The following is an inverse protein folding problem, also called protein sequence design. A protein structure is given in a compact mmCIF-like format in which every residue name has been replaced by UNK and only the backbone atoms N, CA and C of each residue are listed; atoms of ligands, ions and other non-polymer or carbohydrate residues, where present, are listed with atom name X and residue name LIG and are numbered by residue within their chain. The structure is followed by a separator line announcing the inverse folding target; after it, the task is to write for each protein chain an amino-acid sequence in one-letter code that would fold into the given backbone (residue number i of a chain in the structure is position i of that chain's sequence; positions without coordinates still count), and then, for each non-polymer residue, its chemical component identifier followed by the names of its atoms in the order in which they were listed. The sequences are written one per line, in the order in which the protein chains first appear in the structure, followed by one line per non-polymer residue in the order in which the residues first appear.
data_IF_810897301413
#
_entry.id   IF_810897301413
#
_cell.length_a   1.000
_cell.length_b   1.000
_cell.length_c   1.000
_cell.angle_alpha   90.00
_cell.angle_beta   90.00
_cell.angle_gamma   90.00
#
_symmetry.space_group_name_H-M   'P 1'
#
loop_
_entity.id
_entity.type
_entity.pdbx_description
1 polymer ?
#
# COMPACT_ATOMS: atom_id res chain seq x y z
N UNK A 1 -8.06 -16.98 14.09
CA UNK A 1 -8.88 -17.94 14.90
C UNK A 1 -7.16 -19.49 14.77
N UNK A 2 -6.58 -19.54 16.04
CA UNK A 2 -5.23 -20.17 15.46
C UNK A 2 -5.59 -21.55 15.35
N UNK A 3 -5.94 -22.30 14.35
CA UNK A 3 -6.66 -24.21 14.62
C UNK A 3 -5.03 -24.75 15.25
N UNK A 4 -4.49 -25.22 16.36
CA UNK A 4 -3.79 -26.17 16.46
C UNK A 4 -3.76 -27.45 16.16
N UNK A 5 -3.25 -28.23 15.00
CA UNK A 5 -3.53 -29.63 14.89
C UNK A 5 -2.13 -30.40 15.60
N UNK A 6 -2.57 -31.54 16.53
CA UNK A 6 -1.27 -31.99 16.82
C UNK A 6 -1.06 -33.55 16.31
N UNK A 7 -0.34 -33.63 15.49
CA UNK A 7 0.09 -35.34 15.16
C UNK A 7 1.00 -35.72 15.84
N UNK A 8 1.19 -36.94 15.88
CA UNK A 8 1.86 -38.15 17.38
C UNK A 8 3.03 -38.16 17.05
N UNK A 9 3.85 -37.49 16.92
CA UNK A 9 5.18 -37.06 16.96
C UNK A 9 5.53 -36.24 18.17
N UNK A 10 4.51 -35.42 18.89
CA UNK A 10 4.76 -34.38 19.79
C UNK A 10 5.81 -33.24 19.28
N UNK A 11 6.15 -32.74 18.49
CA UNK A 11 7.11 -31.63 17.71
C UNK A 11 5.98 -30.55 17.35
N UNK A 12 6.34 -29.54 17.78
CA UNK A 12 5.41 -28.10 17.37
C UNK A 12 6.06 -27.95 15.74
N UNK A 13 5.19 -28.30 14.58
CA UNK A 13 6.45 -27.39 13.65
C UNK A 13 5.55 -26.36 13.17
N UNK A 14 6.21 -25.14 13.39
CA UNK A 14 5.69 -23.76 13.06
C UNK A 14 6.16 -23.91 12.16
N UNK A 15 5.39 -24.38 10.84
CA UNK A 15 6.05 -24.28 9.72
C UNK A 15 5.38 -22.89 9.08
N UNK A 16 5.95 -21.99 8.29
CA UNK A 16 6.04 -20.61 7.99
C UNK A 16 4.26 -20.51 7.51
N UNK A 17 3.35 -19.88 7.77
CA UNK A 17 2.24 -19.70 7.72
C UNK A 17 1.80 -18.71 6.81
N UNK A 18 2.88 -17.78 6.38
CA UNK A 18 2.94 -16.69 5.45
C UNK A 18 2.15 -17.11 3.93
N UNK A 19 3.05 -17.79 3.25
CA UNK A 19 3.14 -18.46 1.68
C UNK A 19 1.36 -19.03 1.93
N UNK A 20 1.43 -19.93 3.18
CA UNK A 20 -0.31 -20.26 3.19
C UNK A 20 -1.24 -19.77 3.55
N UNK A 21 -1.10 -18.71 4.41
CA UNK A 21 -2.07 -17.52 4.80
C UNK A 21 -2.27 -16.76 3.33
N UNK A 22 -1.22 -16.25 2.62
CA UNK A 22 -1.26 -15.68 1.10
C UNK A 22 -1.83 -16.45 0.48
N UNK A 23 -2.00 -17.91 0.38
CA UNK A 23 -2.55 -18.87 -0.66
C UNK A 23 -4.06 -18.92 0.28
N UNK A 24 -3.99 -19.09 1.63
CA UNK A 24 -5.19 -19.33 1.75
C UNK A 24 -6.62 -18.24 1.50
N UNK A 25 -5.75 -16.32 1.57
CA UNK A 25 -6.05 -14.98 1.10
C UNK A 25 -6.63 -15.17 -0.35
N UNK A 26 -5.60 -15.55 -1.25
CA UNK A 26 -6.00 -16.07 -2.90
C UNK A 26 -7.07 -16.66 -3.17
N UNK A 27 -6.86 -18.03 -2.32
CA UNK A 27 -8.05 -18.95 -2.42
C UNK A 27 -9.40 -18.13 -1.92
N UNK A 28 -9.28 -17.78 -0.78
CA UNK A 28 -10.42 -17.06 -0.42
C UNK A 28 -10.85 -15.69 -0.94
N UNK A 29 -10.60 -15.36 -2.01
CA UNK A 29 -10.18 -13.90 -2.74
C UNK A 29 -11.17 -14.62 -4.10
N UNK A 30 -10.53 -15.64 -4.66
CA UNK A 30 -10.85 -16.15 -5.79
C UNK A 30 -12.71 -16.90 -5.40
N UNK A 31 -12.50 -17.95 -4.03
CA UNK A 31 -13.85 -17.94 -3.86
C UNK A 31 -15.32 -17.06 -3.54
N UNK A 32 -14.74 -15.80 -3.12
CA UNK A 32 -15.30 -14.70 -2.81
C UNK A 32 -15.99 -14.17 -4.42
N UNK A 33 -15.04 -14.14 -5.08
CA UNK A 33 -15.38 -13.71 -6.59
C UNK A 33 -16.44 -14.91 -7.33
N UNK A 34 -16.00 -15.90 -6.93
CA UNK A 34 -16.89 -16.84 -7.32
C UNK A 34 -18.28 -17.18 -6.68
N UNK A 35 -18.33 -16.67 -5.37
CA UNK A 35 -19.89 -17.31 -4.54
C UNK A 35 -20.30 -15.52 -5.24
N UNK A 36 -20.32 -14.74 -5.38
CA UNK A 36 -21.00 -13.64 -5.77
C UNK A 36 -21.16 -13.94 -7.01
N UNK A 37 -20.83 -14.12 -7.94
CA UNK A 37 -21.45 -14.36 -9.08
C UNK A 37 -22.45 -15.62 -9.22
N UNK A 38 -22.76 -16.22 -8.54
CA UNK A 38 -23.70 -17.25 -8.17
C UNK A 38 -25.10 -17.20 -7.37
N UNK A 39 -24.95 -15.60 -7.07
CA UNK A 39 -26.37 -14.91 -6.35
C UNK A 39 -27.44 -14.98 -7.59
N UNK A 40 -28.40 -15.47 -7.28
CA UNK A 40 -29.06 -15.09 -8.50
C UNK A 40 -29.72 -13.57 -8.38
N UNK A 41 -29.93 -13.00 -9.48
CA UNK A 41 -30.67 -11.85 -9.49
C UNK A 41 -32.26 -11.56 -9.46
N UNK A 42 -32.01 -11.01 -7.65
CA UNK A 42 -33.53 -10.75 -7.87
C UNK A 42 -34.38 -9.34 -8.69
N UNK A 43 -34.89 -10.14 -9.39
CA UNK A 43 -35.64 -9.16 -10.42
C UNK A 43 -37.08 -8.51 -9.51
N UNK A 44 -37.52 -7.29 -9.93
CA UNK A 44 -38.38 -6.74 -9.56
C UNK A 44 -38.98 -5.32 -8.77
N UNK A 45 -39.35 -4.30 -9.16
CA UNK A 45 -39.39 -3.47 -8.66
C UNK A 45 -39.80 -1.95 -9.79
N UNK A 46 -41.14 -2.45 -10.59
CA UNK A 46 -41.00 -1.02 -11.37
C UNK A 46 -42.19 0.05 -11.58
N UNK A 47 -41.80 0.91 -11.67
CA UNK A 47 -42.52 2.09 -12.45
C UNK A 47 -43.58 2.90 -11.24
N UNK A 48 -43.64 4.21 -12.14
CA UNK A 48 -44.17 5.37 -10.88
C UNK A 48 -44.13 6.67 -11.73
N UNK A 49 -44.78 7.03 -12.26
CA UNK A 49 -44.94 8.04 -13.51
C UNK A 49 -45.33 9.96 -12.83
N UNK A 50 -44.81 10.60 -13.33
CA UNK A 50 -45.42 11.95 -13.23
C UNK A 50 -45.01 13.50 -13.02
N UNK A 51 -45.02 14.47 -13.78
CA UNK A 51 -45.16 15.64 -13.73
C UNK A 51 -44.40 16.74 -13.66
N UNK A 52 -44.46 17.54 -15.52
CA UNK A 52 -44.14 18.94 -15.54
C UNK A 52 -44.58 20.17 -14.86
N UNK A 53 -43.88 20.94 -14.42
CA UNK A 53 -44.20 22.81 -14.62
C UNK A 53 -42.79 23.23 -14.65
N UNK A 54 -42.50 24.14 -15.21
CA UNK A 54 -42.73 25.20 -15.33
C UNK A 54 -42.42 26.70 -14.81
N UNK A 55 -41.30 27.04 -15.36
CA UNK A 55 -40.80 28.44 -15.19
C UNK A 55 -41.31 29.64 -14.22
N UNK A 56 -40.09 30.70 -14.48
CA UNK A 56 -39.85 31.65 -13.57
C UNK A 56 -38.55 32.71 -14.02
N UNK A 57 -38.41 32.89 -14.84
CA UNK A 57 -37.41 33.86 -14.92
C UNK A 57 -37.42 35.61 -14.52
N UNK A 58 -36.25 36.11 -14.00
CA UNK A 58 -35.70 37.74 -13.66
C UNK A 58 -34.48 37.82 -13.53
N UNK A 59 -33.41 38.48 -14.39
CA UNK A 59 -33.55 39.60 -14.55
C UNK A 59 -32.60 40.40 -13.66
N UNK A 60 -31.85 40.76 -14.36
CA UNK A 60 -30.33 41.98 -14.13
C UNK A 60 -28.97 41.77 -14.36
N UNK A 61 -28.80 42.62 -15.80
CA UNK A 61 -27.42 42.74 -15.81
C UNK A 61 -26.34 43.44 -15.01
N UNK A 62 -25.17 43.21 -15.16
CA UNK A 62 -24.11 44.02 -15.18
C UNK A 62 -22.86 43.96 -15.86
N UNK A 63 -22.89 45.14 -16.75
CA UNK A 63 -21.73 44.88 -17.68
C UNK A 63 -20.80 45.54 -16.68
N UNK A 64 -19.30 45.25 -16.82
CA UNK A 64 -18.13 45.63 -15.94
C UNK A 64 -16.81 44.89 -16.83
N UNK A 65 -15.68 45.40 -18.14
CA UNK A 65 -14.46 45.34 -18.27
C UNK A 65 -13.67 45.63 -16.89
N UNK A 66 -13.28 44.31 -16.56
CA UNK A 66 -11.82 44.60 -16.07
C UNK A 66 -10.99 43.22 -16.45
N UNK A 67 -9.74 44.02 -16.24
CA UNK A 67 -8.31 43.56 -16.99
C UNK A 67 -7.98 42.27 -16.65
N UNK A 68 -6.98 41.92 -17.67
CA UNK A 68 -6.19 40.36 -17.18
C UNK A 68 -5.00 40.89 -16.00
N UNK A 69 -5.40 40.06 -14.67
CA UNK A 69 -4.84 39.83 -13.83
C UNK A 69 -4.37 38.46 -13.46
N UNK A 70 -2.66 38.31 -13.53
CA UNK A 70 -2.37 37.09 -13.61
C UNK A 70 -2.68 36.28 -12.95
N UNK A 71 -3.47 35.08 -13.14
CA UNK A 71 -3.50 34.34 -12.04
C UNK A 71 -2.21 33.22 -11.24
N UNK A 72 -1.47 33.95 -9.72
CA UNK A 72 -0.60 33.43 -9.58
C UNK A 72 -1.22 32.29 -8.63
N UNK A 73 -1.42 30.94 -9.12
CA UNK A 73 -1.68 30.17 -8.40
C UNK A 73 -0.97 29.59 -7.01
N UNK A 74 -0.77 30.36 -5.92
CA UNK A 74 -0.23 30.01 -4.65
C UNK A 74 -1.32 29.03 -4.22
N UNK A 75 -0.99 27.29 -4.71
CA UNK A 75 -2.19 26.01 -4.41
C UNK A 75 -0.98 25.51 -3.24
N UNK A 76 -1.49 26.01 -1.97
CA UNK A 76 -1.02 25.41 -1.12
C UNK A 76 -1.21 23.77 -0.90
N UNK A 77 0.45 23.41 -1.66
CA UNK A 77 0.48 22.32 -1.35
C UNK A 77 0.21 21.10 -0.34
N UNK A 78 -0.87 20.11 -0.52
CA UNK A 78 -0.83 19.39 0.13
C UNK A 78 -0.02 18.01 1.23
N UNK A 79 0.64 18.50 1.77
CA UNK A 79 1.57 17.78 2.73
C UNK A 79 1.06 16.95 3.84
N UNK A 80 -0.10 16.02 3.38
CA UNK A 80 -0.77 14.99 4.11
C UNK A 80 -0.04 13.91 3.68
N UNK A 81 0.87 13.44 4.75
CA UNK A 81 1.18 11.87 4.09
C UNK A 81 0.47 11.11 4.97
N UNK A 82 -0.13 9.66 3.98
CA UNK A 82 -1.45 8.88 3.77
C UNK A 82 -0.48 7.69 4.14
N UNK A 83 -0.69 6.98 5.01
CA UNK A 83 -0.52 5.78 5.37
C UNK A 83 -1.17 4.56 4.14
N UNK A 84 -0.60 4.47 3.13
CA UNK A 84 -0.77 3.58 2.37
C UNK A 84 -0.60 2.05 2.64
N UNK A 85 -1.14 1.00 2.51
CA UNK A 85 -1.16 -0.67 3.12
C UNK A 85 -0.14 -0.82 1.78
N UNK A 86 0.72 -1.93 1.98
CA UNK A 86 1.43 -2.37 0.64
C UNK A 86 1.65 -3.98 0.81
N UNK A 87 1.62 -4.16 1.88
CA UNK A 87 1.38 -5.74 2.26
C UNK A 87 1.18 -6.45 1.61
N UNK A 88 -0.59 -6.19 0.50
CA UNK A 88 -1.01 -7.44 -0.19
C UNK A 88 -1.22 -6.57 -1.64
N UNK A 89 0.36 -6.11 -2.13
CA UNK A 89 0.09 -5.16 -3.42
C UNK A 89 1.45 -5.55 -4.23
N UNK A 90 1.32 -5.67 -4.92
CA UNK A 90 2.58 -5.90 -6.21
C UNK A 90 3.66 -5.27 -6.02
N UNK A 91 4.75 -5.40 -5.51
CA UNK A 91 6.05 -4.81 -5.10
C UNK A 91 7.03 -4.96 -6.08
N UNK A 92 7.58 -4.01 -7.21
CA UNK A 92 9.08 -4.18 -8.10
C UNK A 92 10.08 -3.43 -7.49
N UNK A 93 11.20 -3.91 -6.80
CA UNK A 93 12.41 -3.92 -6.29
C UNK A 93 12.73 -4.62 -4.92
N UNK A 94 13.51 -4.18 -3.84
CA UNK A 94 13.77 -4.52 -2.47
C UNK A 94 12.43 -4.05 -1.82
N UNK A 95 12.09 -5.50 -0.91
CA UNK A 95 10.73 -5.62 -0.10
C UNK A 95 11.05 -4.34 1.25
N UNK A 96 11.96 -4.28 1.63
CA UNK A 96 13.08 -3.69 3.08
C UNK A 96 13.39 -2.21 2.48
N UNK A 97 13.43 -1.72 0.76
CA UNK A 97 13.30 -0.65 0.08
C UNK A 97 13.03 0.50 1.34
N UNK A 98 13.88 1.28 1.68
CA UNK A 98 13.67 2.26 2.38
C UNK A 98 12.71 3.73 2.20
N UNK A 99 12.07 3.50 0.64
CA UNK A 99 11.73 4.35 -0.15
C UNK A 99 10.73 3.60 -0.93
N UNK A 100 9.60 3.79 -0.81
CA UNK A 100 8.17 3.35 -1.65
C UNK A 100 7.17 4.95 -2.40
N UNK A 101 7.55 3.92 -3.36
CA UNK A 101 6.63 4.42 -4.75
C UNK A 101 5.42 3.85 -4.95
N UNK A 102 4.39 4.48 -4.50
CA UNK A 102 3.35 3.80 -4.80
C UNK A 102 2.47 5.00 -6.29
N UNK A 103 1.87 4.22 -6.99
CA UNK A 103 1.44 4.67 -8.61
C UNK A 103 -0.17 4.00 -8.55
N UNK A 104 -1.08 5.25 -8.09
CA UNK A 104 -2.72 4.39 -8.48
C UNK A 104 -2.59 4.71 -9.97
N UNK A 105 -2.75 3.89 -10.68
CA UNK A 105 -2.82 3.66 -11.83
C UNK A 105 -4.19 2.94 -13.15
N UNK A 106 -4.05 3.31 -13.96
CA UNK A 106 -4.88 2.61 -14.84
C UNK A 106 -4.34 2.40 -16.41
N UNK A 107 -4.17 0.78 -16.63
CA UNK A 107 -3.47 0.78 -17.73
C UNK A 107 -4.19 1.32 -19.53
N UNK A 108 -5.60 1.48 -19.33
CA UNK A 108 -5.70 2.25 -20.46
C UNK A 108 -5.61 3.71 -20.76
N UNK A 109 -4.78 4.24 -19.39
CA UNK A 109 -4.43 5.53 -19.15
C UNK A 109 -3.38 5.79 -19.94
N UNK A 110 -2.72 6.41 -21.36
CA UNK A 110 -1.45 6.68 -21.80
C UNK A 110 -0.65 7.48 -21.05
N UNK A 111 -1.12 8.89 -19.67
CA UNK A 111 -0.21 9.29 -18.53
C UNK A 111 0.31 8.03 -17.70
N UNK A 112 -0.16 7.33 -17.35
CA UNK A 112 -0.33 6.31 -16.77
C UNK A 112 1.61 5.62 -17.12
N UNK A 113 0.95 5.26 -18.41
CA UNK A 113 2.01 4.39 -19.15
C UNK A 113 3.55 4.84 -19.03
N UNK A 114 3.20 6.19 -19.16
CA UNK A 114 4.52 7.18 -19.83
C UNK A 114 5.09 7.37 -18.45
N UNK A 115 4.04 7.43 -17.33
CA UNK A 115 4.87 7.43 -15.72
C UNK A 115 5.75 6.30 -15.16
N UNK A 116 5.40 5.20 -15.99
CA UNK A 116 6.17 4.09 -15.94
C UNK A 116 7.98 3.99 -16.41
N UNK A 117 8.03 4.71 -17.35
CA UNK A 117 9.38 4.90 -17.47
C UNK A 117 9.82 5.64 -17.10
N UNK A 118 9.94 6.79 -16.04
CA UNK A 118 10.41 7.60 -15.03
C UNK A 118 10.61 6.52 -13.97
N UNK A 119 9.57 5.67 -13.33
CA UNK A 119 9.75 5.11 -11.97
C UNK A 119 11.04 4.28 -12.33
N UNK A 120 10.76 3.25 -13.76
CA UNK A 120 11.68 2.64 -14.25
C UNK A 120 13.37 3.74 -13.97
N UNK A 121 13.43 5.04 -14.52
CA UNK A 121 14.69 5.11 -14.49
C UNK A 121 15.07 5.11 -13.18
N UNK A 122 14.25 5.89 -12.39
CA UNK A 122 14.67 5.84 -11.07
C UNK A 122 14.96 4.78 -10.04
N UNK A 123 14.14 3.31 -10.23
CA UNK A 123 14.68 2.01 -10.01
C UNK A 123 15.99 1.71 -10.18
N UNK A 124 16.61 1.94 -11.21
CA UNK A 124 17.42 1.83 -12.07
C UNK A 124 18.41 2.88 -11.07
N UNK A 125 18.33 3.74 -11.19
CA UNK A 125 19.28 4.85 -10.17
C UNK A 125 19.40 4.56 -8.61
N UNK A 126 17.96 3.91 -8.05
CA UNK A 126 18.19 3.68 -6.44
C UNK A 126 17.99 1.96 -6.25
N UNK A 127 18.53 1.23 -6.80
CA UNK A 127 18.57 -0.08 -7.18
C UNK A 127 18.02 -1.22 -5.71
N UNK A 128 19.06 -0.25 -4.83
CA UNK A 128 18.57 -1.21 -3.04
C UNK A 128 17.65 0.18 -2.63
N UNK A 129 17.46 1.34 -2.83
CA UNK A 129 16.74 2.11 -1.67
C UNK A 129 15.48 2.51 -2.16
N UNK A 130 14.96 1.68 -3.32
CA UNK A 130 13.71 2.47 -3.38
C UNK A 130 12.55 0.63 -4.14
N UNK A 131 11.21 0.75 -3.92
CA UNK A 131 10.49 -0.59 -4.39
C UNK A 131 9.44 0.39 -4.95
N UNK A 132 8.34 -0.38 -6.03
CA UNK A 132 7.69 0.64 -6.45
C UNK A 132 6.57 -0.28 -6.26
N UNK A 133 5.03 0.28 -6.00
CA UNK A 133 3.83 -0.55 -5.44
C UNK A 133 2.79 -0.16 -6.50
N UNK A 134 2.68 -0.82 -7.21
CA UNK A 134 1.19 -0.71 -8.13
C UNK A 134 -0.42 -0.82 -7.44
N UNK A 135 -0.59 0.00 -7.83
CA UNK A 135 -2.20 0.18 -7.37
C UNK A 135 -3.62 0.61 -8.56
N UNK A 136 -4.04 -0.21 -8.50
CA UNK A 136 -5.40 -0.35 -9.32
C UNK A 136 -6.44 0.67 -9.37
N UNK A 137 -6.06 1.30 -10.16
CA UNK A 137 -7.45 2.80 -10.18
C UNK A 137 -7.87 2.44 -11.52
N UNK A 138 -9.45 2.34 -11.74
CA UNK A 138 -10.27 2.34 -13.07
C UNK A 138 -10.89 3.67 -13.33
N UNK A 139 -10.53 3.91 -14.34
CA UNK A 139 -11.24 5.72 -14.51
C UNK A 139 -12.75 5.19 -15.63
N UNK A 140 -14.02 5.62 -15.18
CA UNK A 140 -15.12 5.28 -15.64
C UNK A 140 -15.24 5.63 -17.02
N UNK A 141 -14.76 6.17 -17.92
CA UNK A 141 -14.36 6.47 -19.04
C UNK A 141 -13.42 5.48 -20.09
N UNK A 142 -12.82 4.62 -19.41
CA UNK A 142 -11.31 3.47 -19.65
C UNK A 142 -12.04 1.86 -19.72
N UNK A 143 -13.31 2.15 -20.71
CA UNK A 143 -14.15 1.29 -21.54
C UNK A 143 -13.39 -1.01 -21.48
N UNK A 144 -11.75 -0.08 -21.49
CA UNK A 144 -11.13 -1.41 -21.72
C UNK A 144 -10.18 -2.20 -20.69
N UNK A 145 -10.09 -1.24 -19.64
CA UNK A 145 -9.23 -1.07 -18.43
C UNK A 145 -9.29 -2.01 -18.08
N UNK A 146 -10.78 -2.58 -17.83
CA UNK A 146 -11.26 -3.71 -16.77
C UNK A 146 -10.51 -4.94 -17.29
N UNK A 147 -10.67 -5.71 -18.12
CA UNK A 147 -10.09 -6.81 -18.51
C UNK A 147 -8.40 -6.63 -18.15
N UNK A 148 -7.80 -5.81 -18.73
CA UNK A 148 -5.88 -5.58 -18.13
C UNK A 148 -5.77 -5.67 -16.96
N UNK A 149 -6.66 -4.79 -15.53
CA UNK A 149 -6.30 -5.03 -14.61
C UNK A 149 -6.91 -6.30 -14.03
N UNK A 150 -7.90 -6.89 -14.14
CA UNK A 150 -8.46 -8.43 -13.67
C UNK A 150 -7.50 -9.42 -14.13
N UNK A 151 -6.69 -9.05 -15.76
CA UNK A 151 -5.81 -10.21 -15.65
C UNK A 151 -4.03 -9.87 -15.19
N UNK A 152 -4.43 -8.81 -14.98
CA UNK A 152 -2.64 -8.27 -14.02
C UNK A 152 -3.13 -9.20 -12.25
N UNK A 153 -4.24 -8.53 -11.39
CA UNK A 153 -4.43 -9.26 -10.62
C UNK A 153 -4.80 -10.82 -10.40
N UNK A 154 -5.16 -11.37 -10.93
CA UNK A 154 -4.82 -12.45 -11.15
C UNK A 154 -3.98 -13.31 -11.60
N UNK A 155 -2.97 -12.20 -12.40
CA UNK A 155 -1.36 -13.03 -12.41
C UNK A 155 -0.68 -12.72 -10.75
N UNK A 156 -1.01 -12.04 -10.14
CA UNK A 156 -0.64 -10.88 -8.45
C UNK A 156 -1.21 -12.44 -7.83
N UNK A 157 -2.13 -12.93 -7.93
CA UNK A 157 -2.93 -13.89 -6.88
C UNK A 157 -2.12 -15.23 -7.39
N UNK A 158 -2.39 -15.64 -8.44
CA UNK A 158 -1.79 -17.18 -9.11
C UNK A 158 0.11 -17.59 -8.83
N UNK A 159 0.70 -16.05 -9.10
CA UNK A 159 1.69 -16.18 -8.95
C UNK A 159 2.89 -14.85 -8.20
N UNK A 160 2.05 -14.38 -7.42
CA UNK A 160 2.98 -13.09 -6.82
C UNK A 160 2.93 -12.01 -7.29
N UNK A 161 4.27 -11.10 -6.92
CA UNK A 161 4.49 -10.00 -7.28
C UNK A 161 5.40 -10.12 -8.59
N UNK A 162 5.98 -11.47 -9.13
CA UNK A 162 6.47 -11.65 -10.10
C UNK A 162 5.90 -12.12 -11.32
N UNK A 163 4.65 -12.83 -11.33
CA UNK A 163 3.97 -13.01 -12.18
C UNK A 163 2.94 -11.26 -12.44
N UNK A 164 2.31 -10.70 -11.16
CA UNK A 164 2.01 -9.44 -11.62
C UNK A 164 2.65 -8.73 -12.61
N UNK A 165 3.96 -8.22 -12.58
CA UNK A 165 5.29 -7.81 -12.89
C UNK A 165 5.14 -8.44 -14.60
N UNK A 166 5.30 -9.60 -14.89
CA UNK A 166 5.57 -10.68 -15.82
C UNK A 166 3.84 -9.39 -16.62
N UNK A 167 2.76 -9.81 -16.44
CA UNK A 167 1.57 -9.33 -16.89
C UNK A 167 1.71 -8.06 -17.37
N UNK A 168 1.88 -7.29 -16.32
CA UNK A 168 2.38 -5.52 -16.49
C UNK A 168 2.86 -5.38 -17.46
N UNK A 169 4.56 -5.83 -17.52
CA UNK A 169 5.32 -5.64 -18.90
C UNK A 169 4.60 -5.77 -20.31
N UNK A 170 3.99 -7.24 -20.47
CA UNK A 170 3.30 -7.61 -21.92
C UNK A 170 1.74 -6.61 -21.63
N UNK A 171 1.61 -6.14 -21.11
CA UNK A 171 -0.13 -5.08 -21.26
C UNK A 171 0.84 -3.94 -21.21
N UNK A 172 1.61 -3.02 -21.00
CA UNK A 172 2.14 -1.61 -21.19
C UNK A 172 3.37 -1.72 -22.47
N UNK A 173 3.62 -3.03 -22.59
CA UNK A 173 4.08 -2.87 -24.02
C UNK A 173 3.49 -2.61 -25.35
N UNK A 174 2.12 -2.76 -25.25
CA UNK A 174 0.86 -2.37 -26.40
C UNK A 174 0.01 -2.39 -25.45
N UNK A 175 0.13 -0.68 -25.24
CA UNK A 175 -1.14 -0.09 -24.30
C UNK A 175 -2.11 0.35 -25.17
N UNK A 176 -2.41 -0.13 -26.45
CA UNK A 176 -3.52 0.00 -27.36
C UNK A 176 -4.28 -1.37 -27.52
N UNK A 177 -3.62 -2.44 -27.01
CA UNK A 177 -4.01 -3.92 -27.54
C UNK A 177 -4.74 -4.23 -26.21
N UNK A 178 -5.89 -3.75 -25.37
CA UNK A 178 -6.24 -4.36 -24.33
C UNK A 178 -8.00 -4.77 -24.88
N UNK A 179 -8.07 -5.64 -25.75
CA UNK A 179 -9.23 -6.56 -25.93
C UNK A 179 -9.39 -7.91 -25.62
N UNK A 180 -10.28 -8.17 -24.78
CA UNK A 180 -10.24 -9.52 -24.46
C UNK A 180 -9.47 -10.49 -25.16
N UNK A 181 -9.83 -10.94 -26.23
CA UNK A 181 -8.72 -11.87 -26.84
C UNK A 181 -7.24 -12.10 -26.89
N UNK A 182 -6.93 -10.49 -26.54
CA UNK A 182 -5.50 -10.11 -26.16
C UNK A 182 -4.85 -10.56 -25.28
N UNK A 183 -5.77 -10.14 -24.22
CA UNK A 183 -5.35 -9.96 -22.85
C UNK A 183 -5.83 -11.96 -22.61
N UNK A 184 -6.52 -12.42 -22.73
CA UNK A 184 -6.74 -14.07 -22.79
C UNK A 184 -5.50 -14.60 -23.43
N UNK A 185 -4.90 -14.28 -24.41
CA UNK A 185 -3.48 -14.41 -25.00
C UNK A 185 -2.71 -14.77 -23.73
N UNK A 186 -2.28 -13.37 -23.02
CA UNK A 186 -1.57 -12.91 -21.95
C UNK A 186 -1.21 -14.03 -20.96
N UNK A 187 -2.95 -14.65 -20.39
CA UNK A 187 -3.23 -15.18 -19.53
C UNK A 187 -2.72 -16.73 -19.53
N UNK A 188 -3.34 -17.39 -20.81
CA UNK A 188 -2.72 -18.67 -21.34
C UNK A 188 -1.23 -18.54 -21.34
N UNK A 189 -0.61 -17.88 -22.22
CA UNK A 189 0.94 -17.55 -22.55
C UNK A 189 1.44 -17.45 -21.02
N UNK A 190 0.97 -17.22 -20.01
CA UNK A 190 1.51 -17.70 -18.55
C UNK A 190 1.53 -18.91 -17.51
N UNK A 191 0.47 -19.29 -17.88
CA UNK A 191 -0.01 -20.35 -17.87
C UNK A 191 -0.67 -20.03 -16.62
N UNK A 192 -1.62 -19.36 -16.64
CA UNK A 192 -2.71 -18.90 -15.35
C UNK A 192 -4.01 -19.20 -15.71
N UNK A 193 -5.41 -19.20 -14.31
CA UNK A 193 -6.51 -20.04 -14.94
C UNK A 193 -7.58 -19.06 -16.13
N UNK A 194 -7.47 -19.14 -16.86
CA UNK A 194 -8.12 -18.59 -18.01
C UNK A 194 -9.79 -18.81 -17.69
N UNK A 195 -10.22 -20.18 -16.98
CA UNK A 195 -11.94 -20.10 -16.88
C UNK A 195 -11.71 -19.20 -15.67
N UNK A 196 -11.45 -18.81 -14.83
CA UNK A 196 -11.13 -18.16 -13.56
C UNK A 196 -10.99 -16.55 -14.06
N UNK A 197 -10.77 -16.32 -15.09
CA UNK A 197 -10.33 -14.96 -15.59
C UNK A 197 -11.56 -14.50 -16.76
N UNK A 198 -12.26 -15.49 -17.00
CA UNK A 198 -13.27 -15.69 -18.13
C UNK A 198 -14.66 -15.29 -17.31
N UNK A 199 -14.54 -16.10 -15.95
CA UNK A 199 -15.63 -15.97 -15.02
C UNK A 199 -15.38 -14.21 -14.34
N UNK A 200 -14.96 -14.18 -14.44
CA UNK A 200 -14.78 -12.72 -13.36
C UNK A 200 -15.10 -11.83 -14.02
N UNK A 201 -14.47 -11.48 -15.81
CA UNK A 201 -15.32 -11.00 -16.37
C UNK A 201 -16.91 -10.85 -17.15
N UNK A 202 -17.27 -11.85 -16.25
CA UNK A 202 -18.65 -12.43 -16.92
C UNK A 202 -19.44 -11.30 -15.70
N UNK A 203 -18.89 -10.79 -14.53
CA UNK A 203 -19.51 -10.55 -14.02
C UNK A 203 -18.62 -9.14 -12.94
N UNK A 204 -19.48 -7.98 -13.65
CA UNK A 204 -18.88 -6.93 -12.73
C UNK A 204 -18.65 -6.88 -11.73
N UNK A 205 -19.68 -7.33 -10.76
CA UNK A 205 -19.49 -7.43 -9.33
C UNK A 205 -17.75 -8.22 -8.84
N UNK A 206 -17.90 -9.31 -9.59
CA UNK A 206 -16.50 -9.90 -9.17
C UNK A 206 -15.25 -8.92 -9.48
N UNK A 207 -15.54 -7.99 -10.65
CA UNK A 207 -14.68 -7.28 -11.02
C UNK A 207 -14.22 -6.38 -9.50
N UNK A 208 -15.58 -5.57 -9.33
CA UNK A 208 -15.70 -5.01 -8.24
C UNK A 208 -15.45 -4.94 -6.89
N UNK A 209 -15.40 -6.30 -6.38
CA UNK A 209 -14.70 -7.03 -5.68
C UNK A 209 -13.29 -7.30 -5.82
N UNK A 210 -12.75 -7.81 -6.71
CA UNK A 210 -11.32 -7.79 -6.82
C UNK A 210 -10.34 -6.68 -6.48
N UNK A 211 -11.29 -5.54 -7.29
CA UNK A 211 -10.45 -4.45 -6.89
C UNK A 211 -10.68 -3.61 -5.85
N UNK A 212 -11.49 -3.70 -4.77
CA UNK A 212 -12.24 -3.30 -3.97
C UNK A 212 -11.43 -2.63 -2.77
N UNK A 213 -10.27 -3.28 -2.15
CA UNK A 213 -9.32 -2.74 -1.55
C UNK A 213 -8.33 -1.51 -2.30
N UNK A 214 -7.91 -1.39 -3.55
CA UNK A 214 -7.49 -0.55 -4.14
C UNK A 214 -8.47 0.68 -4.11
N UNK A 215 -9.56 0.50 -4.71
CA UNK A 215 -10.75 1.02 -4.47
C UNK A 215 -11.11 2.07 -3.61
N UNK A 216 -10.72 1.59 -2.21
CA UNK A 216 -11.11 1.74 -0.80
C UNK A 216 -9.66 2.64 -0.60
N UNK A 217 -8.33 2.15 -0.89
CA UNK A 217 -7.52 3.30 -0.39
C UNK A 217 -7.24 4.11 -0.88
N UNK A 218 -7.40 4.06 -2.95
CA UNK A 218 -7.68 5.36 -3.03
C UNK A 218 -8.69 6.72 -2.95
N UNK A 219 -10.02 6.11 -2.21
CA UNK A 219 -10.98 7.03 -1.78
C UNK A 219 -9.93 7.68 -0.47
N UNK A 220 -9.43 7.11 0.45
CA UNK A 220 -8.82 7.52 1.68
C UNK A 220 -7.72 8.30 1.50
N UNK A 221 -6.82 8.28 0.31
CA UNK A 221 -5.94 8.94 -0.23
C UNK A 221 -6.22 10.22 -0.76
N UNK A 222 -7.72 10.34 -1.10
CA UNK A 222 -8.28 11.51 -2.05
C UNK A 222 -7.82 11.38 -3.88
N UNK A 223 -7.40 9.95 -4.34
CA UNK A 223 -7.22 9.87 -5.46
C UNK A 223 -8.01 10.14 -6.44
N UNK A 224 -8.18 10.81 -7.49
CA UNK A 224 -9.49 11.35 -8.11
C UNK A 224 -8.77 11.06 -9.82
N UNK A 225 -7.96 10.95 -10.16
CA UNK A 225 -6.99 10.57 -11.28
C UNK A 225 -5.75 9.59 -11.06
N UNK A 226 -5.39 9.44 -12.76
CA UNK A 226 -3.99 8.69 -13.22
C UNK A 226 -3.25 9.29 -14.38
N UNK A 227 -2.29 9.13 -13.84
CA UNK A 227 -1.56 8.62 -12.08
C UNK A 227 -1.53 9.27 -11.46
N UNK A 228 -1.63 9.01 -10.26
CA UNK A 228 -1.54 9.64 -9.14
C UNK A 228 -0.60 9.08 -8.10
N UNK A 229 0.59 9.44 -7.91
CA UNK A 229 1.83 8.82 -7.17
C UNK A 229 2.45 9.66 -5.71
N UNK A 230 2.46 8.55 -5.28
CA UNK A 230 2.57 9.14 -3.71
C UNK A 230 4.33 8.16 -3.34
N UNK A 231 5.38 9.25 -2.46
CA UNK A 231 6.53 8.84 -2.09
C UNK A 231 6.35 8.61 -0.80
N UNK A 232 7.38 7.86 0.10
CA UNK A 232 6.21 7.25 1.37
C UNK A 232 4.89 7.75 2.05
N UNK A 233 4.13 7.68 1.38
CA UNK A 233 2.43 8.29 1.71
C UNK A 233 2.73 9.62 1.16
N UNK A 234 2.93 10.67 1.12
CA UNK A 234 3.32 12.11 0.49
C UNK A 234 3.07 12.15 -1.17
N UNK A 235 1.69 12.64 -1.65
CA UNK A 235 1.20 13.08 -2.69
C UNK A 235 1.97 13.87 -3.30
N UNK A 236 3.04 13.45 -4.66
CA UNK A 236 3.55 13.94 -5.68
C UNK A 236 2.89 15.10 -6.70
N UNK A 237 3.11 16.51 -6.09
CA UNK A 237 2.31 17.54 -6.76
C UNK A 237 2.80 17.71 -8.41
N UNK A 238 4.37 17.11 -8.49
CA UNK A 238 4.92 17.15 -9.52
C UNK A 238 5.42 16.07 -10.11
N UNK A 239 5.08 15.64 -11.55
CA UNK A 239 5.10 14.06 -11.12
C UNK A 239 6.82 13.99 -12.69
N UNK A 240 7.40 15.24 -12.35
CA UNK A 240 8.50 15.57 -12.94
C UNK A 240 9.84 14.28 -12.41
N UNK A 241 11.38 14.14 -13.13
CA UNK A 241 12.08 13.05 -12.40
C UNK A 241 12.47 13.67 -11.29
N UNK A 242 13.38 15.17 -11.51
CA UNK A 242 13.55 15.60 -10.73
C UNK A 242 13.00 15.95 -9.27
N UNK A 243 11.57 16.21 -9.13
CA UNK A 243 11.10 15.90 -8.15
C UNK A 243 10.83 14.45 -7.49
N UNK A 244 10.59 13.79 -8.08
CA UNK A 244 10.86 12.47 -7.42
C UNK A 244 12.33 11.88 -6.82
N UNK A 245 13.24 12.49 -7.37
CA UNK A 245 14.81 12.73 -6.93
C UNK A 245 14.80 13.66 -5.66
N UNK A 246 14.38 14.63 -5.71
CA UNK A 246 14.54 15.43 -4.64
C UNK A 246 13.55 14.90 -3.68
N UNK A 247 12.86 14.76 -3.28
CA UNK A 247 11.70 13.66 -2.59
C UNK A 247 12.35 12.54 -1.95
N UNK A 248 13.02 11.45 -2.61
CA UNK A 248 13.76 10.30 -2.48
C UNK A 248 14.88 10.68 -1.77
N UNK A 249 15.81 11.68 -2.40
CA UNK A 249 17.16 12.44 -1.68
C UNK A 249 16.77 12.73 -0.18
N UNK A 250 15.65 13.50 0.24
CA UNK A 250 14.71 14.33 1.30
C UNK A 250 14.75 13.07 2.20
N UNK A 251 14.30 11.98 1.75
CA UNK A 251 14.24 10.26 2.75
C UNK A 251 15.40 10.03 3.00
N UNK A 252 15.91 9.69 1.97
CA UNK A 252 17.57 8.89 2.73
C UNK A 252 17.94 9.87 3.19
N UNK A 253 18.82 10.88 3.22
CA UNK A 253 19.19 12.03 4.00
C UNK A 253 18.58 12.48 5.34
N UNK A 254 17.16 11.71 5.55
CA UNK A 254 16.99 11.84 6.96
C UNK A 254 17.23 10.52 7.55
N UNK A 255 16.81 9.86 6.94
CA UNK A 255 17.22 8.57 7.21
C UNK A 255 18.88 8.51 7.76
N UNK A 256 19.92 9.07 7.08
CA UNK A 256 20.98 8.67 7.72
C UNK A 256 21.08 9.84 8.47
N UNK A 257 20.95 10.51 8.81
CA UNK A 257 21.08 11.57 9.69
C UNK A 257 20.19 11.21 11.01
N UNK A 258 18.70 10.64 11.23
CA UNK A 258 18.69 9.54 11.97
C UNK A 258 19.58 8.38 13.04
N UNK A 259 19.94 8.21 11.49
CA UNK A 259 21.36 6.82 12.33
C UNK A 259 22.19 7.95 12.65
N UNK A 260 22.75 8.68 12.39
CA UNK A 260 24.08 9.35 13.21
C UNK A 260 23.58 10.16 14.24
N UNK A 261 22.81 11.03 14.31
CA UNK A 261 22.09 11.53 15.96
C UNK A 261 22.32 10.19 17.16
N UNK A 262 21.58 9.06 16.20
CA UNK A 262 21.64 8.02 16.68
C UNK A 262 23.26 7.53 17.04
N UNK A 263 24.06 7.68 16.91
CA UNK A 263 25.57 7.78 17.35
C UNK A 263 26.14 8.80 17.53
N UNK A 264 25.93 10.03 17.59
CA UNK A 264 26.48 11.35 18.22
C UNK A 264 26.08 10.57 19.56
N UNK A 265 25.20 10.29 20.09
CA UNK A 265 24.62 10.37 21.81
C UNK A 265 26.06 9.63 22.18
N UNK A 266 26.57 8.67 21.79
CA UNK A 266 27.12 8.04 22.05
C UNK A 266 28.31 8.40 22.25
N UNK A 267 28.71 9.54 22.05
CA UNK A 267 30.28 10.31 22.26
C UNK A 267 30.34 11.21 22.86
N UNK A 268 29.51 12.16 23.53
CA UNK A 268 29.97 13.02 24.73
C UNK A 268 29.21 13.06 26.19
N UNK A 269 30.25 12.43 26.84
CA UNK A 269 30.41 12.67 28.32
C UNK A 269 30.79 14.58 28.65
N UNK A 270 29.46 15.00 29.35
CA UNK A 270 29.87 16.71 29.78
C UNK A 270 28.54 17.13 30.01
N UNK A 271 27.81 17.01 31.94
CA UNK A 271 27.56 17.68 32.31
C UNK A 271 26.09 18.41 32.04
N UNK A 272 25.08 17.69 32.89
CA UNK A 272 24.10 18.18 33.67
C UNK A 272 23.69 19.98 33.09
N UNK A 273 22.20 20.24 32.65
CA UNK A 273 21.25 20.56 33.37
C UNK A 273 20.09 20.46 32.27
N UNK A 274 18.86 20.19 33.19
CA UNK A 274 17.47 20.15 32.55
C UNK A 274 17.14 20.72 30.98
N UNK A 275 16.69 19.46 30.87
CA UNK A 275 15.34 19.26 29.57
C UNK A 275 14.49 18.27 29.70
N UNK A 276 13.26 18.07 29.50
CA UNK A 276 11.88 16.96 29.88
C UNK A 276 12.69 15.67 28.92
N UNK A 277 12.94 14.39 29.87
CA UNK A 277 13.98 13.36 28.80
C UNK A 277 12.44 12.31 28.15
N UNK A 278 12.45 12.13 26.86
CA UNK A 278 11.91 11.42 26.26
C UNK A 278 12.91 9.90 26.48
N UNK A 279 11.66 9.14 26.78
CA UNK A 279 12.20 8.18 27.36
C UNK A 279 12.55 7.28 26.59
N UNK A 280 14.00 6.60 26.56
CA UNK A 280 15.00 5.84 25.84
C UNK A 280 14.40 4.57 25.39
N UNK A 281 13.70 4.52 25.59
CA UNK A 281 12.71 3.29 25.57
C UNK A 281 11.91 2.86 24.45
N UNK A 282 11.27 2.04 23.51
CA UNK A 282 9.84 2.61 22.55
C UNK A 282 9.34 2.04 23.13
N UNK A 283 9.24 1.86 24.20
CA UNK A 283 7.92 1.04 25.27
C UNK A 283 7.69 1.43 26.88
N UNK A 284 6.43 2.08 27.43
CA UNK A 284 6.12 2.53 28.82
C UNK A 284 6.15 0.97 29.23
N UNK A 285 5.74 0.24 28.43
CA UNK A 285 5.35 -1.22 29.66
C UNK A 285 5.74 -2.26 28.72
N UNK A 286 6.24 -3.26 29.46
CA UNK A 286 6.59 -4.64 29.07
C UNK A 286 6.14 -5.23 28.33
N UNK A 287 6.50 -5.99 26.77
CA UNK A 287 5.46 -6.09 25.65
C UNK A 287 5.16 -7.62 25.72
N UNK A 288 5.97 -8.09 27.30
CA UNK A 288 5.70 -9.61 27.29
C UNK A 288 4.77 -9.77 28.53
N UNK A 289 4.75 -8.56 29.30
CA UNK A 289 3.67 -9.05 30.67
C UNK A 289 3.16 -7.70 31.47
N UNK A 290 2.59 -6.68 30.20
CA UNK A 290 2.26 -5.70 30.04
C UNK A 290 2.67 -4.88 31.42
N UNK A 291 3.69 -5.42 31.90
CA UNK A 291 3.83 -4.80 33.36
C UNK A 291 4.38 -2.97 33.29
N UNK A 292 4.16 -1.81 33.89
CA UNK A 292 4.61 -1.07 33.44
C UNK A 292 6.55 -0.36 33.85
N UNK A 293 7.00 0.03 33.02
CA UNK A 293 8.64 -0.36 33.54
C UNK A 293 9.16 1.27 33.63
N UNK A 294 9.74 1.38 34.34
CA UNK A 294 11.08 2.35 35.46
C UNK A 294 11.64 2.68 34.25
N UNK A 295 11.68 3.45 33.11
CA UNK A 295 12.55 3.99 32.19
C UNK A 295 14.24 4.42 33.26
N UNK A 296 14.37 4.52 34.58
CA UNK A 296 15.37 5.12 35.41
C UNK A 296 15.89 4.07 36.05
N UNK A 297 15.61 2.70 35.81
CA UNK A 297 15.85 1.90 36.63
C UNK A 297 16.33 -0.15 35.85
N UNK A 298 16.20 0.32 34.41
CA UNK A 298 16.08 -0.76 33.92
C UNK A 298 17.61 -1.42 33.91
N UNK A 299 17.97 -2.44 34.22
CA UNK A 299 19.62 -3.05 33.89
C UNK A 299 19.73 -3.94 32.55
N UNK A 300 20.88 -3.83 32.44
CA UNK A 300 21.42 -3.56 30.93
C UNK A 300 21.15 -4.99 30.38
N UNK A 301 20.62 -6.20 31.04
CA UNK A 301 20.42 -7.51 30.68
C UNK A 301 19.04 -7.54 30.20
N UNK A 302 18.42 -6.59 30.68
CA UNK A 302 17.02 -6.41 30.63
C UNK A 302 16.19 -5.36 29.16
N UNK A 303 17.43 -5.49 28.19
CA UNK A 303 17.14 -4.43 27.56
C UNK A 303 17.24 -5.14 26.48
N UNK A 304 16.78 -5.29 25.07
CA UNK A 304 16.86 -5.61 23.50
C UNK A 304 16.91 -4.65 22.72
N UNK A 305 18.12 -4.45 21.48
CA UNK A 305 17.60 -3.42 20.11
C UNK A 305 16.76 -4.65 19.31
N UNK A 306 15.82 -3.77 18.68
CA UNK A 306 15.16 -4.21 18.02
C UNK A 306 14.75 -3.38 17.15
N UNK A 307 14.86 -3.09 15.78
CA UNK A 307 14.48 -2.36 15.11
C UNK A 307 15.11 -0.79 15.00
N UNK A 308 16.25 -0.49 15.17
CA UNK A 308 17.24 0.04 15.93
C UNK A 308 16.51 0.81 17.49
N UNK A 309 15.64 0.34 17.71
CA UNK A 309 15.03 0.99 18.88
C UNK A 309 15.11 0.32 20.25
N UNK A 310 15.56 0.68 21.68
CA UNK A 310 15.79 -0.14 22.75
C UNK A 310 14.39 -0.30 23.43
N UNK A 311 13.98 -1.61 23.37
CA UNK A 311 13.08 -2.36 23.92
C UNK A 311 13.50 -2.49 25.50
N UNK A 312 13.16 -2.22 26.59
CA UNK A 312 13.05 -2.78 28.08
C UNK A 312 12.14 -3.80 28.54
N UNK A 313 12.82 -4.26 29.51
CA UNK A 313 11.75 -5.49 29.91
C UNK A 313 11.76 -5.27 31.90
N UNK A 314 10.65 -5.63 32.11
CA UNK A 314 10.23 -5.77 33.86
C UNK A 314 10.88 -7.57 34.23
N UNK A 315 11.27 -8.11 33.69
CA UNK A 315 12.08 -9.04 34.60
C UNK A 315 13.20 -10.04 33.37
N UNK A 316 14.01 -10.78 34.69
CA UNK A 316 14.88 -11.33 33.74
C UNK A 316 14.40 -12.44 32.81
N UNK A 317 13.57 -13.33 33.06
CA UNK A 317 12.96 -14.20 32.19
C UNK A 317 12.42 -13.62 30.92
N UNK A 318 11.99 -12.27 30.67
CA UNK A 318 11.28 -11.59 29.78
C UNK A 318 11.85 -11.31 28.58
N UNK A 319 13.18 -10.82 28.77
CA UNK A 319 14.26 -10.78 26.96
C UNK A 319 14.38 -12.41 26.73
N UNK A 320 14.21 -13.25 27.49
CA UNK A 320 14.39 -14.87 26.74
C UNK A 320 13.07 -15.17 25.96
N UNK A 321 12.07 -14.40 26.53
CA UNK A 321 10.77 -14.69 26.36
C UNK A 321 10.43 -13.92 24.38
N UNK A 322 11.05 -12.87 24.88
CA UNK A 322 11.16 -11.95 23.58
C UNK A 322 11.79 -12.07 22.64
N UNK A 323 12.94 -12.77 22.66
CA UNK A 323 13.88 -13.60 21.96
C UNK A 323 13.28 -14.60 21.00
N UNK A 324 12.64 -15.37 21.41
CA UNK A 324 11.52 -16.42 21.06
C UNK A 324 10.85 -16.09 19.96
N UNK A 325 10.32 -14.53 20.03
CA UNK A 325 8.99 -14.28 19.13
C UNK A 325 9.25 -14.01 17.69
N UNK A 326 8.35 -14.78 16.87
CA UNK A 326 8.86 -13.91 15.88
C UNK A 326 8.13 -11.76 15.45
N UNK A 327 9.13 -11.39 14.79
CA UNK A 327 8.89 -10.72 14.11
C UNK A 327 7.81 -9.59 14.22
N UNK A 328 6.74 -10.59 13.22
CA UNK A 328 5.07 -10.37 13.69
C UNK A 328 4.84 -10.01 14.77
N UNK A 329 4.96 -11.04 15.75
CA UNK A 329 4.40 -10.80 17.11
C UNK A 329 5.40 -9.84 18.31
N UNK A 330 6.56 -9.75 18.10
CA UNK A 330 7.43 -8.65 18.25
C UNK A 330 6.56 -6.99 17.92
N UNK A 331 6.14 -7.07 17.20
CA UNK A 331 5.75 -6.29 16.27
C UNK A 331 4.64 -5.46 16.89
N UNK A 332 3.62 -6.55 17.32
CA UNK A 332 2.07 -6.77 17.74
C UNK A 332 1.96 -6.32 18.92
N UNK A 333 2.99 -6.94 19.81
CA UNK A 333 3.16 -6.71 21.44
C UNK A 333 3.28 -5.67 21.64
N UNK A 334 4.67 -4.71 20.73
CA UNK A 334 5.14 -3.26 21.18
C UNK A 334 4.06 -2.32 20.85
N UNK A 335 3.01 -2.50 19.37
CA UNK A 335 1.89 -1.57 19.64
C UNK A 335 1.15 -1.22 20.37
N UNK A 336 1.04 -2.28 21.11
CA UNK A 336 0.12 -2.10 22.43
C UNK A 336 0.62 -2.14 23.96
N UNK A 337 1.89 -1.48 23.87
CA UNK A 337 2.68 -1.03 24.82
C UNK A 337 3.79 0.24 24.44
N UNK A 338 4.09 0.32 22.92
CA UNK A 338 4.29 1.59 22.86
C UNK A 338 4.32 3.09 23.67
N UNK A 339 5.03 4.02 23.81
CA UNK A 339 4.43 5.45 24.19
C UNK A 339 3.25 5.98 23.69
#
# INVERSE_FOLDING_TARGET
ETVVLRNGSGKNEVRILRSEISELRKDMKVMMAKLDSLKPATAGGCSGCGGKKKAGGCGGGCGGKKKAGGCGNNRKTDATVYDITTEDSPVLGPVDAAVTITMFADFQCMYSIRENTKIESILKEYPDKVKFVFKHYLLAFHKKAKPAHVAAELAYIEKGSDGFWEMYNMIIAKPRELEVPVLRGYVESLGLDLATFDEILADEKAIDTLLSEDKAEAKKCKVSSTPTVFINGLKMANRDIESYKERIDQILAALENATDEGQKVSSTSGNAKDMDVKSEFANAKCPIMASPINPDKVAENLIRSYRSQKIAFCCAGCPESWDKLSDLEKNAKLAKVSL
#
